data_IF_969084895198
#
_entry.id   IF_969084895198
#
_cell.length_a   1.000
_cell.length_b   1.000
_cell.length_c   1.000
_cell.angle_alpha   90.00
_cell.angle_beta   90.00
_cell.angle_gamma   90.00
#
_symmetry.space_group_name_H-M   'P 1'
#
loop_
_entity.id
_entity.type
_entity.pdbx_description
1 polymer ?
#
# COMPACT_ATOMS: atom_id res chain seq x y z
N UNK A 1 -10.37 -5.04 2.85
CA UNK A 1 -9.24 -4.41 4.13
C UNK A 1 -10.23 -5.11 5.21
N UNK A 2 -11.76 -4.49 5.30
CA UNK A 2 -12.42 -5.35 6.75
C UNK A 2 -12.02 -6.87 6.72
N UNK A 3 -12.45 -7.92 5.52
CA UNK A 3 -11.59 -9.31 5.74
C UNK A 3 -10.59 -9.74 6.74
N UNK A 4 -8.96 -8.94 6.44
CA UNK A 4 -7.84 -9.04 6.89
C UNK A 4 -7.86 -8.25 8.29
N UNK A 5 -8.70 -7.39 8.30
CA UNK A 5 -8.80 -6.99 10.20
C UNK A 5 -9.66 -8.24 10.95
N UNK A 6 -10.87 -8.63 10.12
CA UNK A 6 -10.94 -9.73 11.33
C UNK A 6 -10.54 -10.74 10.82
N UNK A 7 -9.55 -10.92 10.45
CA UNK A 7 -8.68 -12.57 10.41
C UNK A 7 -7.20 -11.70 11.55
N UNK A 8 -7.31 -10.99 12.39
CA UNK A 8 -6.02 -10.13 13.36
C UNK A 8 -4.81 -9.83 12.58
N UNK A 9 -5.00 -9.32 11.07
CA UNK A 9 -4.06 -8.95 10.41
C UNK A 9 -3.51 -7.66 10.49
N UNK A 10 -2.45 -6.75 10.74
CA UNK A 10 -2.15 -5.60 11.20
C UNK A 10 -2.28 -4.87 9.48
N UNK A 11 -2.77 -4.08 9.49
CA UNK A 11 -3.03 -3.11 8.29
C UNK A 11 -2.41 -1.79 8.77
N UNK A 12 -1.24 -1.55 7.58
CA UNK A 12 -0.93 -0.51 6.90
C UNK A 12 -0.86 0.11 6.17
N UNK A 13 -1.28 1.19 5.88
CA UNK A 13 -1.45 2.72 5.35
C UNK A 13 -0.23 2.93 4.91
N UNK A 14 0.05 3.27 3.69
CA UNK A 14 1.02 3.85 3.07
C UNK A 14 0.81 5.32 2.21
N UNK A 15 1.24 6.73 2.57
CA UNK A 15 0.70 7.77 1.12
C UNK A 15 2.22 8.01 0.57
N UNK A 16 2.12 8.19 -0.30
CA UNK A 16 3.16 9.08 -1.25
C UNK A 16 2.72 10.84 -0.98
N UNK A 17 1.82 10.83 -0.60
CA UNK A 17 1.00 12.42 -0.15
C UNK A 17 2.18 13.23 1.00
N UNK A 18 2.23 14.73 1.01
CA UNK A 18 3.51 15.07 2.43
C UNK A 18 2.52 14.95 3.76
N UNK A 19 3.33 14.73 4.23
CA UNK A 19 2.50 14.62 6.16
C UNK A 19 1.68 15.98 6.41
N UNK A 20 1.48 17.24 5.89
CA UNK A 20 0.56 18.08 6.46
C UNK A 20 -0.93 17.46 6.07
N UNK A 21 -1.10 16.54 5.40
CA UNK A 21 -2.56 15.76 4.95
C UNK A 21 -2.97 14.76 5.91
N UNK A 22 -1.73 14.47 7.03
CA UNK A 22 -2.48 13.26 7.91
C UNK A 22 -3.96 13.36 8.46
N UNK A 23 -3.92 14.19 9.04
CA UNK A 23 -5.06 14.25 9.79
C UNK A 23 -6.34 14.25 9.44
N UNK A 24 -6.49 14.48 7.73
CA UNK A 24 -7.30 14.77 6.82
C UNK A 24 -7.45 13.18 6.14
N UNK A 25 -6.48 12.32 5.95
CA UNK A 25 -6.53 11.23 5.09
C UNK A 25 -7.21 9.73 6.43
N UNK A 26 -6.91 10.16 7.73
CA UNK A 26 -7.08 9.98 8.74
C UNK A 26 -8.48 10.01 9.04
N UNK A 27 -9.16 11.22 8.83
CA UNK A 27 -10.43 11.48 8.78
C UNK A 27 -11.44 10.87 7.59
N UNK A 28 -10.52 10.71 6.86
CA UNK A 28 -11.42 10.29 5.45
C UNK A 28 -11.66 8.66 5.55
N UNK A 29 -10.38 8.42 6.09
CA UNK A 29 -10.13 6.80 6.17
C UNK A 29 -11.72 6.42 7.23
N UNK A 30 -11.28 7.06 8.11
CA UNK A 30 -12.79 7.26 9.21
C UNK A 30 -13.78 7.15 8.64
N UNK A 31 -14.51 8.28 7.89
CA UNK A 31 -15.86 8.56 7.05
C UNK A 31 -16.25 7.49 6.29
N UNK A 32 -14.82 6.82 5.54
CA UNK A 32 -15.39 5.65 4.44
C UNK A 32 -15.35 4.46 5.20
N UNK A 33 -15.60 4.45 7.18
CA UNK A 33 -15.39 3.32 7.32
C UNK A 33 -14.09 2.39 7.24
N UNK A 34 -13.50 2.74 6.79
CA UNK A 34 -11.71 1.69 6.78
C UNK A 34 -11.57 1.28 8.38
N UNK A 35 -10.83 0.45 8.12
CA UNK A 35 -10.33 -0.68 9.39
C UNK A 35 -9.43 0.22 10.02
N UNK A 36 -9.21 0.42 11.26
CA UNK A 36 -8.49 1.28 11.89
C UNK A 36 -6.89 0.60 11.62
N UNK A 37 -5.73 1.18 11.42
CA UNK A 37 -4.22 0.75 11.02
C UNK A 37 -3.38 1.54 11.15
N UNK A 38 -1.76 1.37 11.03
CA UNK A 38 -0.65 1.90 11.31
C UNK A 38 -1.04 3.00 9.61
N UNK A 39 -0.95 4.12 10.12
CA UNK A 39 -0.46 5.21 8.68
C UNK A 39 0.48 5.65 8.61
N UNK A 40 1.54 5.40 7.56
CA UNK A 40 3.12 5.84 7.16
C UNK A 40 3.06 6.85 6.24
N UNK A 41 2.99 8.44 6.87
CA UNK A 41 3.41 9.16 5.55
C UNK A 41 5.22 9.12 5.03
N UNK A 42 5.17 9.92 3.90
CA UNK A 42 6.64 10.16 3.76
C UNK A 42 6.72 11.70 3.65
N UNK A 43 7.71 12.18 4.98
CA UNK A 43 8.05 13.46 5.42
C UNK A 43 8.69 14.10 4.60
N UNK A 44 7.98 15.31 3.98
CA UNK A 44 8.30 16.48 3.55
C UNK A 44 8.35 16.08 1.55
N UNK A 45 8.81 17.02 1.27
CA UNK A 45 8.95 17.18 -0.26
C UNK A 45 10.10 16.27 -0.86
N UNK A 46 9.95 15.43 -1.66
CA UNK A 46 11.08 14.70 -2.04
C UNK A 46 11.07 14.59 -3.35
N UNK A 47 11.84 14.74 -4.62
CA UNK A 47 12.27 14.47 -6.05
C UNK A 47 11.79 13.50 -6.02
N UNK A 48 11.83 12.17 -5.52
CA UNK A 48 11.11 10.89 -6.08
C UNK A 48 10.69 10.26 -4.85
N UNK A 49 8.79 9.96 -4.67
CA UNK A 49 8.45 10.12 -3.79
C UNK A 49 7.86 8.27 -3.51
N UNK A 50 8.53 8.01 -4.43
CA UNK A 50 8.23 6.48 -4.82
C UNK A 50 9.33 5.52 -4.43
N UNK A 51 10.87 6.69 -4.22
CA UNK A 51 11.48 6.12 -3.75
C UNK A 51 11.70 5.52 -2.49
N UNK A 52 11.35 6.55 -1.78
CA UNK A 52 10.95 7.05 -0.33
C UNK A 52 9.92 5.88 0.50
N UNK A 53 8.88 5.53 -0.71
CA UNK A 53 7.78 4.38 -0.34
C UNK A 53 8.25 3.58 -0.18
N UNK A 54 9.41 2.82 -1.22
CA UNK A 54 10.48 2.14 -1.50
C UNK A 54 11.41 1.18 0.12
N UNK A 55 12.13 2.84 0.60
CA UNK A 55 12.62 2.34 1.51
C UNK A 55 11.82 2.33 2.95
N UNK A 56 11.00 3.31 2.80
CA UNK A 56 9.77 2.72 4.21
C UNK A 56 9.43 1.36 4.46
N UNK A 57 8.99 0.65 3.30
CA UNK A 57 8.20 -1.08 2.98
C UNK A 57 9.73 -1.61 3.22
N UNK A 58 10.44 -1.33 2.69
CA UNK A 58 11.96 -2.54 2.86
C UNK A 58 12.10 -2.27 4.48
N UNK A 59 12.61 -1.22 5.03
CA UNK A 59 12.81 -0.95 6.37
C UNK A 59 11.70 -1.72 7.37
N UNK A 60 10.58 -1.52 7.29
CA UNK A 60 9.49 -2.32 8.17
C UNK A 60 9.46 -3.81 7.89
N UNK A 61 9.37 -4.69 6.22
CA UNK A 61 10.17 -5.81 6.02
C UNK A 61 11.07 -6.68 6.68
N UNK A 62 12.64 -5.80 6.27
CA UNK A 62 13.85 -6.41 6.80
C UNK A 62 14.25 -6.22 8.11
N UNK A 63 13.89 -4.45 8.24
CA UNK A 63 14.79 -4.30 9.80
C UNK A 63 13.69 -4.24 11.22
N UNK A 64 12.36 -4.57 10.97
CA UNK A 64 11.00 -5.13 11.43
C UNK A 64 10.76 -6.12 11.47
N UNK A 65 10.67 -7.27 10.65
CA UNK A 65 10.61 -8.04 10.38
C UNK A 65 9.32 -8.82 9.95
N UNK A 66 8.53 -7.76 10.07
CA UNK A 66 7.29 -8.16 9.12
C UNK A 66 7.06 -8.79 8.00
N UNK A 67 5.97 -9.99 7.68
CA UNK A 67 5.92 -10.32 7.17
C UNK A 67 4.89 -10.53 6.36
N UNK A 68 4.72 -9.88 4.82
CA UNK A 68 3.53 -9.16 4.62
C UNK A 68 2.56 -10.41 3.63
N UNK A 69 1.96 -10.58 3.54
CA UNK A 69 1.00 -11.43 3.52
C UNK A 69 -0.36 -10.70 2.41
N UNK A 70 -0.36 -9.61 1.63
CA UNK A 70 -1.11 -8.78 0.98
C UNK A 70 -0.59 -7.45 0.38
N UNK A 71 -0.20 -6.83 -0.61
CA UNK A 71 0.07 -5.70 -0.51
C UNK A 71 -1.31 -5.54 -2.00
N UNK A 72 -1.54 -4.00 -1.31
CA UNK A 72 -2.61 -2.98 -2.57
C UNK A 72 -1.87 -2.01 -3.01
N UNK A 73 -1.86 -2.01 -4.31
CA UNK A 73 -1.26 -0.76 -5.01
C UNK A 73 -1.81 0.06 -5.92
N UNK A 74 -0.86 0.75 -6.82
CA UNK A 74 -1.82 0.94 -8.27
C UNK A 74 -0.39 0.27 -8.95
N UNK A 75 -0.95 0.48 -10.29
CA UNK A 75 0.62 -0.53 -11.10
C UNK A 75 1.89 -0.12 -11.17
N UNK A 76 2.46 1.67 -10.42
CA UNK A 76 3.73 1.93 -10.33
C UNK A 76 4.43 1.34 -8.69
N UNK A 77 3.51 0.61 -8.16
CA UNK A 77 3.68 0.10 -7.19
C UNK A 77 3.85 -1.82 -7.31
N UNK A 78 3.65 -2.37 -8.13
CA UNK A 78 4.03 -3.39 -8.27
C UNK A 78 5.55 -4.34 -8.38
N UNK A 79 6.41 -3.60 -9.13
CA UNK A 79 7.55 -3.81 -9.52
C UNK A 79 8.43 -3.84 -8.17
N UNK A 80 7.84 -2.36 -6.94
CA UNK A 80 8.40 -2.62 -5.77
C UNK A 80 7.71 -3.72 -4.75
N UNK A 81 6.73 -4.34 -4.88
CA UNK A 81 5.83 -5.59 -4.21
C UNK A 81 6.66 -6.68 -4.82
N UNK A 82 7.25 -6.53 -6.05
CA UNK A 82 7.69 -7.95 -6.26
C UNK A 82 9.13 -8.27 -5.48
N UNK A 83 10.16 -6.93 -5.58
CA UNK A 83 11.47 -6.93 -5.40
C UNK A 83 11.32 -7.25 -3.55
N UNK A 84 10.36 -6.47 -3.25
CA UNK A 84 10.12 -7.48 -1.49
C UNK A 84 9.59 -9.05 -1.54
N UNK A 85 9.85 -9.31 -2.73
CA UNK A 85 9.81 -11.07 -2.10
C UNK A 85 8.57 -11.44 -2.49
N UNK A 86 7.17 -10.50 -2.58
CA UNK A 86 5.59 -11.16 -2.74
C UNK A 86 5.59 -11.32 -4.04
N UNK A 87 4.55 -12.28 -3.88
CA UNK A 87 4.03 -13.32 -5.11
C UNK A 87 2.70 -12.77 -6.12
N UNK A 88 2.61 -12.71 -7.17
CA UNK A 88 1.97 -11.87 -7.90
C UNK A 88 0.77 -12.64 -7.40
N UNK A 89 -0.19 -13.41 -6.80
CA UNK A 89 -0.54 -13.66 -5.83
C UNK A 89 -0.91 -13.38 -4.85
N UNK A 90 -0.24 -12.52 -4.03
CA UNK A 90 -0.15 -11.42 -2.98
C UNK A 90 -0.50 -10.29 -3.24
N UNK A 91 -0.36 -9.68 -4.44
CA UNK A 91 -0.09 -8.18 -5.52
C UNK A 91 -1.43 -8.25 -5.86
N UNK A 92 -2.31 -7.01 -5.68
CA UNK A 92 -3.31 -6.97 -5.98
C UNK A 92 -3.23 -5.36 -6.06
N UNK A 93 -3.38 -4.78 -7.44
CA UNK A 93 -3.32 -4.31 -8.29
C UNK A 93 -4.86 -3.13 -8.55
N UNK A 94 -4.84 -2.07 -8.36
CA UNK A 94 -5.99 -1.29 -8.01
C UNK A 94 -5.88 0.01 -9.40
N UNK A 95 -6.86 0.41 -10.34
CA UNK A 95 -6.50 1.01 -11.77
C UNK A 95 -6.41 0.01 -13.15
N UNK A 96 -5.87 1.17 -13.95
CA UNK A 96 -5.19 0.60 -14.78
C UNK A 96 -3.80 0.22 -14.88
N UNK A 97 -3.76 -1.30 -15.41
CA UNK A 97 -2.38 -1.92 -15.47
C UNK A 97 -1.74 -2.47 -16.73
N UNK A 98 -0.95 -2.17 -17.58
CA UNK A 98 -0.48 -3.13 -18.36
C UNK A 98 -0.47 -4.73 -18.65
N UNK A 99 -0.72 -4.77 -19.73
CA UNK A 99 -1.05 -6.47 -20.11
C UNK A 99 0.72 -7.19 -19.39
N UNK A 100 1.58 -6.62 -19.27
CA UNK A 100 2.62 -7.15 -18.99
C UNK A 100 2.62 -7.62 -17.26
N UNK A 101 2.10 -6.39 -16.60
CA UNK A 101 1.76 -6.23 -15.35
C UNK A 101 0.45 -6.94 -14.88
N UNK A 102 -0.25 -7.32 -15.83
CA UNK A 102 -1.01 -8.47 -15.57
C UNK A 102 -0.27 -10.16 -14.79
N UNK A 103 0.53 -10.42 -15.68
CA UNK A 103 0.74 -11.58 -15.38
C UNK A 103 1.90 -11.62 -13.60
N UNK A 104 2.04 -9.91 -13.37
CA UNK A 104 3.11 -9.80 -11.68
C UNK A 104 1.85 -9.59 -11.12
N UNK A 105 0.69 -9.29 -10.96
CA UNK A 105 -0.31 -8.72 -9.64
C UNK A 105 -1.47 -8.98 -10.11
N UNK A 106 -2.49 -9.51 -9.37
CA UNK A 106 -3.92 -9.81 -9.38
C UNK A 106 -4.57 -8.57 -9.71
N UNK A 107 -5.05 -8.18 -10.72
CA UNK A 107 -6.17 -6.93 -10.96
C UNK A 107 -7.64 -7.48 -9.90
N UNK A 108 -7.21 -6.19 -9.16
CA UNK A 108 -8.64 -6.15 -7.69
C UNK A 108 -9.50 -4.44 -8.58
N UNK A 109 -10.74 -5.15 -8.73
CA UNK A 109 -11.52 -4.37 -8.79
C UNK A 109 -12.09 -3.92 -7.70
N UNK A 110 -11.05 -3.15 -6.27
CA UNK A 110 -11.58 -2.67 -5.23
C UNK A 110 -11.97 -1.10 -5.85
N UNK A 111 -13.37 -0.52 -6.27
CA UNK A 111 -13.29 0.64 -6.47
C UNK A 111 -13.98 1.30 -5.12
N UNK A 112 -12.34 1.69 -5.00
CA UNK A 112 -12.52 3.40 -4.13
C UNK A 112 -12.38 3.82 -4.89
N UNK A 113 -13.70 4.61 -4.98
CA UNK A 113 -14.08 5.62 -5.48
C UNK A 113 -13.54 6.83 -5.05
N UNK A 114 -13.40 7.83 -5.75
CA UNK A 114 -12.51 9.01 -5.67
C UNK A 114 -11.77 9.85 -4.18
#
# INVERSE_FOLDING_TARGET
MRHWQALGYLLIYTSARPDMQHKQVSIWLAQHNFPTGLCFFVDGIFADPLRQKSLLLTALVQQAHLHVHCAYGSSKDIPLYRSLGLQPSQIFAIGKISRRQALEATVSTICLLP
#
